data_IF_052818653794
#
_entry.id   IF_052818653794
#
_cell.length_a   1.000
_cell.length_b   1.000
_cell.length_c   1.000
_cell.angle_alpha   90.00
_cell.angle_beta   90.00
_cell.angle_gamma   90.00
#
_symmetry.space_group_name_H-M   'P 1'
#
loop_
_entity.id
_entity.type
_entity.pdbx_description
1 polymer ?
#
# COMPACT_ATOMS: atom_id res chain seq x y z
N UNK A 1 30.10 -74.69 -2.11
CA UNK A 1 29.19 -74.38 -1.26
C UNK A 1 29.82 -73.99 -0.03
N UNK A 2 30.21 -72.86 0.11
CA UNK A 2 30.36 -71.67 1.48
C UNK A 2 31.14 -70.60 1.56
N UNK A 3 30.88 -69.81 0.41
CA UNK A 3 31.14 -68.40 -0.15
C UNK A 3 30.00 -67.85 -0.28
N UNK A 4 28.59 -68.30 0.17
CA UNK A 4 27.29 -67.67 -0.45
C UNK A 4 26.29 -66.85 0.50
N UNK A 5 26.91 -67.06 1.92
CA UNK A 5 26.37 -66.62 2.58
C UNK A 5 26.98 -65.26 3.81
N UNK A 6 27.91 -64.74 3.32
CA UNK A 6 29.16 -63.66 3.73
C UNK A 6 28.17 -62.12 3.00
N UNK A 7 27.23 -62.37 2.10
CA UNK A 7 26.87 -60.55 1.18
C UNK A 7 25.56 -60.11 1.53
N UNK A 8 25.20 -60.78 2.62
CA UNK A 8 23.79 -60.45 3.10
C UNK A 8 23.77 -59.43 4.63
N UNK A 9 24.74 -58.70 5.19
CA UNK A 9 24.76 -58.59 6.41
C UNK A 9 25.07 -56.41 6.17
N UNK A 10 25.42 -56.31 4.80
CA UNK A 10 26.15 -54.49 4.57
C UNK A 10 25.39 -53.63 4.31
N UNK A 11 24.24 -54.10 3.69
CA UNK A 11 23.26 -53.08 3.12
C UNK A 11 22.15 -51.97 3.99
N UNK A 12 22.38 -52.52 5.20
CA UNK A 12 21.33 -51.59 6.37
C UNK A 12 22.10 -50.91 6.83
N UNK A 13 22.33 -49.04 6.43
CA UNK A 13 22.79 -48.11 7.09
C UNK A 13 23.19 -46.85 6.15
N UNK A 14 22.00 -46.61 5.14
CA UNK A 14 22.31 -45.61 4.49
C UNK A 14 20.78 -44.68 4.44
N UNK A 15 20.52 -44.36 5.61
CA UNK A 15 19.38 -43.41 6.14
C UNK A 15 19.97 -42.25 6.82
N UNK A 16 20.76 -41.68 6.14
CA UNK A 16 21.17 -39.96 6.55
C UNK A 16 19.67 -39.07 6.31
N UNK A 17 19.28 -39.09 7.53
CA UNK A 17 18.43 -37.99 7.84
C UNK A 17 18.45 -36.91 6.88
N UNK A 18 17.17 -36.55 6.02
CA UNK A 18 16.98 -35.17 5.36
C UNK A 18 16.32 -34.31 6.74
N UNK A 19 17.16 -33.84 7.16
CA UNK A 19 17.00 -32.67 7.96
C UNK A 19 16.77 -31.68 7.05
N UNK A 20 15.52 -31.22 7.24
CA UNK A 20 14.87 -29.74 6.27
C UNK A 20 15.37 -28.91 7.06
N UNK A 21 16.39 -28.23 6.93
CA UNK A 21 16.70 -26.96 7.52
C UNK A 21 15.25 -26.05 6.98
N UNK A 22 14.89 -26.34 8.54
CA UNK A 22 13.59 -24.78 9.52
C UNK A 22 14.63 -23.40 8.80
N UNK A 23 14.24 -22.77 7.90
CA UNK A 23 14.84 -21.51 7.88
C UNK A 23 13.91 -20.69 8.98
N UNK A 24 14.72 -20.58 9.80
CA UNK A 24 14.24 -19.63 11.17
C UNK A 24 14.40 -18.35 10.52
N UNK A 25 13.24 -17.59 10.12
CA UNK A 25 13.04 -16.08 9.79
C UNK A 25 13.44 -15.70 11.25
N UNK A 26 14.93 -15.17 11.19
CA UNK A 26 15.29 -14.36 12.09
C UNK A 26 14.61 -12.93 12.15
N UNK A 27 13.83 -12.11 12.46
CA UNK A 27 13.10 -10.61 12.60
C UNK A 27 14.68 -10.11 11.78
N UNK A 28 15.10 -10.16 10.66
CA UNK A 28 15.79 -9.04 9.85
C UNK A 28 15.17 -7.83 8.99
N UNK A 29 15.64 -6.71 9.42
CA UNK A 29 15.37 -5.86 8.63
C UNK A 29 15.95 -5.33 7.54
N UNK A 30 14.24 -5.38 6.48
CA UNK A 30 13.94 -5.64 5.32
C UNK A 30 13.69 -4.47 4.78
N UNK A 31 15.15 -3.65 3.73
CA UNK A 31 15.58 -2.07 3.81
C UNK A 31 14.22 -2.58 2.29
N UNK A 32 12.89 -1.75 2.19
CA UNK A 32 12.49 -1.66 1.01
C UNK A 32 12.47 -0.20 0.65
N UNK A 33 12.67 -0.39 -0.44
CA UNK A 33 12.89 1.49 -1.17
C UNK A 33 11.26 1.83 -1.28
N UNK A 34 11.10 3.47 -1.14
CA UNK A 34 10.16 4.08 -1.80
C UNK A 34 9.13 4.30 -0.33
N UNK A 35 10.27 4.21 0.61
CA UNK A 35 8.86 4.03 1.97
C UNK A 35 8.03 5.48 2.23
N UNK A 36 6.64 5.52 2.38
CA UNK A 36 5.72 6.32 2.63
C UNK A 36 6.05 6.32 4.03
N UNK A 37 7.06 6.88 4.85
CA UNK A 37 7.28 7.10 6.54
C UNK A 37 6.35 8.29 6.89
N UNK A 38 5.14 7.58 7.91
CA UNK A 38 4.46 8.53 8.97
C UNK A 38 5.48 9.48 9.69
N UNK A 39 6.23 8.76 10.21
CA UNK A 39 6.89 9.88 10.95
C UNK A 39 7.56 11.10 10.56
N UNK A 40 8.39 11.11 9.32
CA UNK A 40 8.66 11.98 8.72
C UNK A 40 7.80 12.83 7.95
N UNK A 41 6.37 12.45 7.95
CA UNK A 41 5.53 13.78 7.44
C UNK A 41 5.70 14.85 8.19
N UNK A 42 6.09 15.68 7.21
CA UNK A 42 5.99 17.24 6.79
C UNK A 42 4.37 17.01 7.09
N UNK A 43 3.76 18.53 8.04
CA UNK A 43 2.32 18.29 7.58
C UNK A 43 2.00 18.87 6.14
N UNK A 44 2.78 18.79 5.86
CA UNK A 44 2.49 19.43 4.27
C UNK A 44 2.05 18.27 3.04
N UNK A 45 2.19 16.94 3.45
CA UNK A 45 1.80 16.20 2.29
C UNK A 45 1.21 14.87 2.64
N UNK A 46 0.32 14.36 2.30
CA UNK A 46 0.62 12.81 2.37
C UNK A 46 0.24 11.99 1.31
N UNK A 47 1.49 10.63 1.95
CA UNK A 47 2.11 9.78 0.78
C UNK A 47 1.31 8.43 1.05
N UNK A 48 1.64 7.56 -0.48
CA UNK A 48 1.46 6.69 -0.18
C UNK A 48 2.39 5.55 -1.15
N UNK A 49 2.95 4.41 -0.62
CA UNK A 49 3.67 3.54 -1.51
C UNK A 49 3.02 2.13 -1.60
N UNK A 50 2.93 1.55 -2.76
CA UNK A 50 2.53 0.69 -2.96
C UNK A 50 3.77 -0.56 -4.24
N UNK A 51 3.52 -1.96 -4.17
CA UNK A 51 4.50 -2.45 -4.88
C UNK A 51 3.93 -3.47 -5.61
N UNK A 52 3.98 -3.42 -7.14
CA UNK A 52 3.39 -4.59 -8.04
C UNK A 52 4.82 -5.36 -8.69
N UNK A 53 4.54 -6.67 -9.03
CA UNK A 53 5.12 -7.85 -9.71
C UNK A 53 4.36 -8.37 -10.56
N UNK A 54 5.82 -8.67 -11.75
CA UNK A 54 4.80 -9.37 -12.98
C UNK A 54 6.08 -9.48 -14.24
N UNK A 55 5.96 -10.50 -14.69
CA UNK A 55 6.60 -11.19 -16.03
C UNK A 55 7.01 -9.72 -16.71
N UNK A 56 5.67 -8.82 -16.95
CA UNK A 56 6.30 -8.12 -17.80
C UNK A 56 6.14 -6.60 -17.01
N UNK A 57 7.39 -5.64 -17.22
CA UNK A 57 7.40 -4.19 -16.48
C UNK A 57 6.62 -3.47 -16.53
N UNK A 58 5.94 -3.42 -17.44
CA UNK A 58 4.66 -2.12 -18.00
C UNK A 58 3.45 -2.65 -16.62
N UNK A 59 3.47 -3.79 -16.68
CA UNK A 59 2.21 -4.47 -15.97
C UNK A 59 2.71 -4.51 -14.21
N UNK A 60 3.84 -4.50 -14.14
CA UNK A 60 4.55 -4.46 -12.20
C UNK A 60 4.26 -2.89 -12.28
N UNK A 61 4.84 -1.90 -12.84
CA UNK A 61 4.61 -0.59 -12.74
C UNK A 61 2.98 -0.16 -12.49
N UNK A 62 2.28 -0.46 -13.54
CA UNK A 62 0.32 -0.37 -13.58
C UNK A 62 0.22 -0.39 -12.36
N UNK A 63 0.50 -2.26 -11.95
CA UNK A 63 0.13 -2.46 -10.46
C UNK A 63 0.23 -1.96 -9.38
N UNK A 64 1.57 -1.81 -9.09
CA UNK A 64 2.11 -0.81 -8.40
C UNK A 64 1.53 0.79 -8.14
N UNK A 65 1.38 1.39 -9.24
CA UNK A 65 0.60 2.66 -9.39
C UNK A 65 -0.66 2.73 -8.96
N UNK A 66 -1.69 1.73 -9.53
CA UNK A 66 -2.64 1.29 -8.93
C UNK A 66 -3.03 1.13 -7.73
N UNK A 67 -2.53 0.18 -6.85
CA UNK A 67 -2.22 -0.05 -5.65
C UNK A 67 -2.17 1.30 -5.05
N UNK A 68 -1.46 2.08 -5.25
CA UNK A 68 -0.89 3.11 -4.64
C UNK A 68 -1.79 4.44 -4.87
N UNK A 69 -2.29 4.42 -5.54
CA UNK A 69 -3.70 5.49 -5.99
C UNK A 69 -4.88 4.56 -5.18
N UNK A 70 -4.98 4.20 -4.79
CA UNK A 70 -6.27 3.46 -4.13
C UNK A 70 -5.95 3.62 -2.68
N UNK A 71 -4.76 3.19 -2.17
CA UNK A 71 -4.17 3.44 -0.80
C UNK A 71 -4.12 4.78 -0.88
N UNK A 72 -3.78 6.10 -1.18
CA UNK A 72 -3.50 7.57 -1.20
C UNK A 72 -4.64 7.70 -1.28
N UNK A 73 -6.49 7.05 -2.16
CA UNK A 73 -7.68 7.38 -2.13
C UNK A 73 -8.13 7.23 -0.78
N UNK A 74 -7.97 6.62 0.01
CA UNK A 74 -8.14 5.93 1.06
C UNK A 74 -8.14 7.42 2.00
N UNK A 75 -6.60 7.23 2.21
CA UNK A 75 -6.41 8.73 3.28
C UNK A 75 -6.56 9.76 3.32
N UNK A 76 -6.81 9.89 1.80
CA UNK A 76 -7.25 11.75 1.91
C UNK A 76 -8.56 11.36 2.10
N UNK A 77 -9.49 10.59 1.61
CA UNK A 77 -10.98 10.34 2.70
C UNK A 77 -10.72 10.25 4.02
N UNK A 78 -10.09 9.82 4.54
CA UNK A 78 -9.95 9.69 5.76
C UNK A 78 -9.79 11.20 6.57
N UNK A 79 -8.68 11.84 5.91
CA UNK A 79 -8.42 13.42 6.11
C UNK A 79 -9.40 14.12 5.92
N UNK A 80 -10.34 14.07 4.95
CA UNK A 80 -11.27 14.49 4.39
C UNK A 80 -12.48 14.97 5.88
N UNK A 81 -12.87 13.38 6.29
CA UNK A 81 -13.15 13.01 7.38
C UNK A 81 -13.25 13.79 8.48
N UNK A 82 -11.92 13.48 8.48
CA UNK A 82 -11.28 14.14 10.43
C UNK A 82 -11.14 15.55 9.76
N UNK A 83 -11.19 16.68 8.82
CA UNK A 83 -11.52 17.76 9.27
C UNK A 83 -12.84 18.01 9.12
N UNK A 84 -13.50 17.05 8.51
CA UNK A 84 -15.24 17.78 9.17
C UNK A 84 -16.08 17.64 10.07
N UNK A 85 -15.14 16.58 11.06
CA UNK A 85 -15.75 16.20 11.87
C UNK A 85 -14.94 17.38 13.45
N UNK A 86 -13.85 18.08 12.82
CA UNK A 86 -13.63 19.03 13.44
C UNK A 86 -14.39 20.22 13.81
N UNK A 87 -15.62 20.21 12.71
CA UNK A 87 -16.78 21.36 12.65
C UNK A 87 -17.69 20.69 12.92
N UNK A 88 -18.13 19.97 13.41
CA UNK A 88 -19.48 19.90 13.92
C UNK A 88 -19.88 19.83 15.58
N UNK A 89 -18.49 20.30 15.70
CA UNK A 89 -18.96 20.58 17.65
C UNK A 89 -20.05 21.65 18.32
N UNK A 90 -21.11 21.97 17.40
CA UNK A 90 -21.99 22.63 18.03
C UNK A 90 -23.61 22.39 17.50
N UNK A 91 -23.72 22.17 16.28
CA UNK A 91 -25.17 22.45 15.49
C UNK A 91 -25.10 21.67 14.47
N UNK A 92 -26.22 19.96 14.58
CA UNK A 92 -27.16 20.06 13.90
C UNK A 92 -27.74 18.70 14.13
N UNK A 93 -28.73 18.33 15.29
CA UNK A 93 -29.16 17.22 15.06
C UNK A 93 -30.11 16.73 13.90
N UNK A 94 -30.05 17.04 13.14
CA UNK A 94 -30.95 16.69 11.96
C UNK A 94 -29.96 16.10 10.78
N UNK A 95 -29.59 15.13 10.58
CA UNK A 95 -29.06 14.02 9.50
C UNK A 95 -30.36 13.87 8.40
N UNK A 96 -30.64 14.30 7.87
CA UNK A 96 -31.01 13.93 6.51
C UNK A 96 -30.04 13.27 5.78
N UNK A 97 -31.19 11.76 5.23
CA UNK A 97 -30.17 11.01 4.16
C UNK A 97 -29.56 11.57 2.77
N UNK A 98 -30.38 12.93 2.32
CA UNK A 98 -29.84 13.99 1.40
C UNK A 98 -28.63 14.45 1.70
N UNK A 99 -28.33 14.74 3.26
CA UNK A 99 -26.95 15.85 3.34
C UNK A 99 -25.80 14.72 3.04
N UNK A 100 -26.00 13.33 3.95
CA UNK A 100 -25.26 12.10 3.68
C UNK A 100 -24.66 12.03 2.26
N UNK A 101 -25.93 11.87 1.40
CA UNK A 101 -25.49 11.61 0.20
C UNK A 101 -25.00 13.15 -0.41
N UNK A 102 -24.86 14.18 -0.55
CA UNK A 102 -24.13 14.98 -1.33
C UNK A 102 -22.48 15.40 -0.32
N UNK A 103 -22.68 14.76 1.00
CA UNK A 103 -21.26 14.83 1.35
C UNK A 103 -20.49 13.60 0.79
N UNK A 104 -20.99 12.94 0.70
CA UNK A 104 -20.27 11.39 -0.48
C UNK A 104 -20.12 12.09 -1.69
N UNK A 105 -20.97 12.30 -2.25
CA UNK A 105 -20.51 12.68 -3.77
C UNK A 105 -19.76 14.17 -3.63
N UNK A 106 -19.42 15.00 -2.84
CA UNK A 106 -18.53 16.02 -2.64
C UNK A 106 -16.72 15.20 -2.25
N UNK A 107 -17.30 14.16 -1.23
CA UNK A 107 -15.64 13.54 -1.14
C UNK A 107 -15.15 12.81 -2.29
N UNK A 108 -15.93 12.25 -2.96
CA UNK A 108 -15.76 11.69 -4.19
C UNK A 108 -14.85 12.70 -5.16
N UNK A 109 -15.68 13.83 -5.66
CA UNK A 109 -15.22 14.88 -6.20
C UNK A 109 -14.06 15.49 -5.96
N UNK A 110 -13.47 15.50 -4.49
CA UNK A 110 -12.58 15.67 -3.77
C UNK A 110 -11.04 15.12 -4.08
N UNK A 111 -11.58 13.53 -3.74
CA UNK A 111 -10.55 12.40 -3.97
C UNK A 111 -10.33 12.91 -5.11
N UNK A 112 -11.14 12.26 -6.68
CA UNK A 112 -10.24 12.32 -7.87
C UNK A 112 -9.60 13.78 -8.29
N UNK A 113 -10.32 14.87 -7.79
CA UNK A 113 -9.02 16.50 -8.33
C UNK A 113 -7.88 15.85 -7.47
N UNK A 114 -7.65 15.34 -6.13
CA UNK A 114 -6.70 15.14 -5.46
C UNK A 114 -5.55 14.31 -6.24
N UNK A 115 -6.03 13.38 -6.59
CA UNK A 115 -5.85 11.88 -7.37
C UNK A 115 -4.96 12.88 -9.09
N UNK A 116 -5.71 13.55 -9.21
CA UNK A 116 -4.88 14.20 -10.61
C UNK A 116 -3.67 15.55 -10.40
N UNK A 117 -4.04 15.35 -8.86
CA UNK A 117 -2.68 16.25 -8.80
C UNK A 117 -1.62 15.73 -7.55
N UNK A 118 -1.03 14.14 -8.03
CA UNK A 118 -0.36 13.35 -7.65
C UNK A 118 0.98 13.43 -7.93
N UNK A 119 1.90 13.29 -7.44
CA UNK A 119 3.25 13.13 -7.34
C UNK A 119 3.79 11.93 -7.09
N UNK A 120 4.61 11.57 -8.45
CA UNK A 120 5.39 10.04 -8.34
C UNK A 120 7.02 10.60 -7.68
N UNK A 121 7.16 10.50 -6.46
CA UNK A 121 8.26 10.94 -5.80
C UNK A 121 9.21 9.63 -5.29
N UNK A 122 9.36 8.64 -5.41
CA UNK A 122 10.03 7.54 -5.81
C UNK A 122 9.44 6.00 -6.75
N UNK A 123 10.30 6.01 -7.10
CA UNK A 123 9.99 4.97 -8.64
C UNK A 123 11.29 4.12 -8.48
N UNK A 124 11.44 2.95 -8.06
CA UNK A 124 12.74 1.63 -8.03
C UNK A 124 11.88 0.26 -8.92
N UNK A 125 12.48 -0.45 -10.02
CA UNK A 125 12.44 -1.48 -10.61
C UNK A 125 13.30 -2.24 -10.13
N UNK A 126 12.96 -3.58 -9.66
CA UNK A 126 14.31 -4.52 -9.19
C UNK A 126 13.73 -5.64 -10.15
N UNK A 127 14.90 -6.83 -10.91
CA UNK A 127 14.20 -7.89 -10.96
C UNK A 127 14.56 -9.32 -10.02
N UNK A 128 13.28 -10.08 -9.99
CA UNK A 128 13.11 -10.77 -8.29
C UNK A 128 14.33 -12.22 -9.08
N UNK A 129 14.44 -12.94 -7.93
CA UNK A 129 15.44 -14.21 -8.11
C UNK A 129 14.34 -15.25 -9.37
N UNK A 130 13.02 -15.13 -9.44
CA UNK A 130 12.37 -15.69 -10.33
C UNK A 130 12.08 -14.99 -11.86
N UNK A 131 13.09 -13.96 -12.01
CA UNK A 131 13.08 -13.41 -13.20
C UNK A 131 12.10 -12.17 -13.32
N UNK A 132 10.81 -12.37 -12.62
CA UNK A 132 9.53 -10.97 -12.83
C UNK A 132 10.24 -9.85 -12.28
N UNK A 133 9.84 -8.76 -12.69
CA UNK A 133 9.62 -7.37 -12.58
C UNK A 133 9.17 -6.94 -10.67
N UNK A 134 9.78 -6.43 -10.18
CA UNK A 134 9.14 -6.04 -9.43
C UNK A 134 9.50 -4.23 -8.73
N UNK A 135 8.07 -3.49 -9.31
CA UNK A 135 8.02 -2.01 -8.96
C UNK A 135 7.65 -1.53 -7.33
N UNK A 136 8.36 -0.70 -7.07
CA UNK A 136 8.17 0.31 -6.06
C UNK A 136 7.74 1.34 -6.09
N UNK A 137 6.92 2.07 -5.69
CA UNK A 137 6.27 3.39 -5.90
C UNK A 137 5.84 3.94 -4.92
N UNK A 138 6.07 5.11 -4.45
CA UNK A 138 5.70 6.24 -3.32
C UNK A 138 5.01 7.02 -4.70
N UNK A 139 4.01 7.56 -3.99
CA UNK A 139 3.09 8.40 -4.67
C UNK A 139 2.99 9.94 -3.36
N UNK A 140 2.60 11.11 -3.59
CA UNK A 140 1.86 11.76 -2.89
C UNK A 140 1.29 13.09 -3.22
N UNK A 141 0.07 13.37 -2.35
CA UNK A 141 -0.34 14.64 -2.71
C UNK A 141 0.00 15.83 -1.61
N UNK A 142 -0.37 17.19 -2.00
CA UNK A 142 -0.22 18.15 -0.75
C UNK A 142 -1.43 18.10 0.01
N UNK A 143 -1.60 18.80 1.20
CA UNK A 143 -2.39 18.77 1.75
C UNK A 143 -2.87 19.80 1.58
N UNK A 144 -2.20 21.30 1.49
CA UNK A 144 -2.72 22.50 0.63
C UNK A 144 -3.73 22.44 -0.75
N UNK A 145 -3.36 21.17 -1.45
CA UNK A 145 -4.91 20.81 -2.13
C UNK A 145 -5.84 20.17 -1.57
N UNK A 146 -5.81 19.48 -0.89
CA UNK A 146 -6.83 18.86 -0.44
C UNK A 146 -7.76 19.90 0.40
N UNK A 147 -7.16 21.00 1.08
CA UNK A 147 -7.77 21.87 2.04
C UNK A 147 -8.21 22.89 1.03
N UNK A 148 -7.37 23.56 -0.21
CA UNK A 148 -8.39 24.28 -1.08
C UNK A 148 -9.15 23.30 -1.55
N UNK A 149 -9.54 22.57 -2.72
CA UNK A 149 -10.56 21.80 -3.06
C UNK A 149 -11.30 21.13 -1.88
N UNK A 150 -11.08 21.23 -0.86
CA UNK A 150 -12.60 21.10 0.07
C UNK A 150 -13.15 22.62 0.66
N UNK A 151 -12.35 23.58 0.62
CA UNK A 151 -12.90 24.98 0.53
C UNK A 151 -13.75 25.95 -0.78
N UNK A 152 -13.50 24.96 -1.81
CA UNK A 152 -13.52 25.48 -3.31
C UNK A 152 -15.03 24.63 -2.99
N UNK A 153 -15.30 23.41 -2.98
CA UNK A 153 -16.40 22.33 -3.21
C UNK A 153 -17.10 22.49 -1.56
N UNK A 154 -17.03 23.53 -0.83
CA UNK A 154 -17.55 23.91 0.68
C UNK A 154 -18.35 25.45 0.41
N UNK A 155 -18.81 25.77 -1.02
CA UNK A 155 -19.78 26.31 -1.09
C UNK A 155 -21.26 26.12 -0.31
N UNK A 156 -21.12 25.40 0.27
CA UNK A 156 -21.91 24.44 1.73
C UNK A 156 -21.93 25.78 2.59
N UNK A 157 -20.86 26.47 3.24
CA UNK A 157 -21.15 27.79 3.58
C UNK A 157 -22.22 28.04 4.19
N UNK A 158 -23.61 27.90 3.65
CA UNK A 158 -24.54 28.57 3.73
C UNK A 158 -25.76 27.33 4.14
N UNK A 159 -25.34 26.57 4.34
CA UNK A 159 -26.44 25.37 4.67
C UNK A 159 -26.40 25.10 6.13
#
# INVERSE_FOLDING_TARGET
>A
MRNLILISFLLLLIGASSCKTQTVYSEADIDTPCICDSSQESTQTICFSAVGESIDQMYSKQKALSDAKAGLASLIQTRIRLMSNKFQDSKEKNKTEELEEKRQEATRQIVDQSLSNIRITCEKVRKTKEGNYKTYIRIEVKNEIIERLTNETSSFKNI
#
